data_IF_397525421678
#
_entry.id   IF_397525421678
#
_cell.length_a   1.000
_cell.length_b   1.000
_cell.length_c   1.000
_cell.angle_alpha   90.00
_cell.angle_beta   90.00
_cell.angle_gamma   90.00
#
_symmetry.space_group_name_H-M   'P 1'
#
loop_
_entity.id
_entity.type
_entity.pdbx_description
1 polymer ?
#
# COMPACT_ATOMS: atom_id res chain seq x y z
N UNK A 1 8.97 37.12 -20.17
CA UNK A 1 9.83 38.06 -21.68
C UNK A 1 11.38 37.88 -21.42
N UNK A 2 12.23 37.17 -21.48
CA UNK A 2 13.83 37.46 -21.18
C UNK A 2 14.45 38.62 -21.00
N UNK A 3 14.66 38.77 -19.65
CA UNK A 3 15.16 40.53 -19.38
C UNK A 3 16.31 40.58 -20.25
N UNK A 4 16.27 41.71 -21.11
CA UNK A 4 17.08 42.44 -22.58
C UNK A 4 18.87 41.94 -21.46
N UNK A 5 19.06 42.29 -20.47
CA UNK A 5 20.07 41.98 -19.61
C UNK A 5 20.79 40.24 -19.82
N UNK A 6 20.05 39.58 -20.01
CA UNK A 6 20.35 38.51 -19.95
C UNK A 6 20.85 37.82 -21.58
N UNK A 7 20.17 38.19 -22.76
CA UNK A 7 20.35 38.06 -23.86
C UNK A 7 22.17 38.55 -24.02
N UNK A 8 22.49 39.60 -23.87
CA UNK A 8 23.79 40.58 -23.77
C UNK A 8 24.24 39.79 -23.03
N UNK A 9 24.69 39.16 -22.05
CA UNK A 9 25.53 38.63 -21.00
C UNK A 9 25.74 36.83 -21.38
N UNK A 10 24.47 36.04 -22.36
CA UNK A 10 24.95 35.03 -22.76
C UNK A 10 25.63 35.22 -24.41
N UNK A 11 25.34 36.11 -24.90
CA UNK A 11 26.11 36.73 -26.25
C UNK A 11 27.92 36.93 -26.12
N UNK A 12 27.77 37.72 -24.65
CA UNK A 12 29.41 38.02 -24.56
C UNK A 12 30.12 36.51 -24.53
N UNK A 13 29.53 35.88 -23.31
CA UNK A 13 29.68 34.16 -23.03
C UNK A 13 30.00 33.60 -24.44
N UNK A 14 29.22 33.71 -25.58
CA UNK A 14 29.31 32.31 -26.46
C UNK A 14 30.83 33.04 -27.03
N UNK A 15 30.86 34.53 -27.58
CA UNK A 15 31.86 34.68 -28.19
C UNK A 15 33.10 34.32 -27.32
N UNK A 16 33.46 34.72 -26.15
CA UNK A 16 34.52 34.16 -25.17
C UNK A 16 34.62 32.36 -25.57
N UNK A 17 33.51 31.77 -25.70
CA UNK A 17 34.07 30.37 -25.90
C UNK A 17 34.04 30.20 -27.66
N UNK A 18 33.74 31.08 -28.37
CA UNK A 18 34.29 31.06 -29.84
C UNK A 18 36.04 31.25 -30.12
N UNK A 19 36.28 32.23 -29.21
CA UNK A 19 37.58 32.52 -29.29
C UNK A 19 38.67 31.97 -28.83
N UNK A 20 38.08 31.15 -27.80
CA UNK A 20 38.19 29.70 -27.97
C UNK A 20 38.88 29.13 -28.12
N UNK A 21 37.85 28.29 -28.75
CA UNK A 21 38.08 27.34 -30.44
C UNK A 21 38.52 27.61 -31.31
N UNK A 22 38.66 28.93 -31.34
CA UNK A 22 39.33 29.30 -32.74
C UNK A 22 41.17 29.63 -32.09
N UNK A 23 41.46 29.28 -30.84
CA UNK A 23 42.32 29.64 -30.38
C UNK A 23 43.26 27.88 -30.32
N UNK A 24 41.83 27.33 -30.07
CA UNK A 24 42.22 25.57 -30.42
C UNK A 24 42.90 25.01 -31.27
N UNK A 25 41.89 25.62 -32.55
CA UNK A 25 42.02 25.20 -34.02
C UNK A 25 43.24 25.90 -34.48
N UNK A 26 43.81 26.88 -34.35
CA UNK A 26 44.97 27.23 -34.53
C UNK A 26 46.52 26.93 -34.33
N UNK A 27 46.11 25.76 -33.19
CA UNK A 27 46.99 24.77 -32.97
C UNK A 27 47.72 25.16 -31.75
N UNK A 28 46.84 26.08 -30.53
CA UNK A 28 47.76 26.83 -29.44
C UNK A 28 47.02 25.36 -28.80
N UNK A 29 48.46 24.81 -27.96
CA UNK A 29 48.48 23.74 -26.79
C UNK A 29 47.50 23.83 -25.58
N UNK A 30 48.15 24.91 -25.11
CA UNK A 30 46.98 25.47 -23.86
C UNK A 30 45.35 25.19 -23.99
N UNK A 31 44.46 25.34 -25.53
CA UNK A 31 43.56 25.59 -25.24
C UNK A 31 42.94 24.32 -25.75
N UNK A 32 43.77 23.50 -26.62
CA UNK A 32 43.60 22.39 -27.16
C UNK A 32 43.43 21.27 -26.16
N UNK A 33 44.36 21.41 -24.79
CA UNK A 33 44.06 20.72 -23.63
C UNK A 33 43.31 20.85 -23.29
N UNK A 34 42.48 22.63 -23.26
CA UNK A 34 41.46 22.54 -21.94
C UNK A 34 40.46 22.08 -23.26
N UNK A 35 40.26 22.75 -24.11
CA UNK A 35 38.80 21.68 -25.39
C UNK A 35 38.93 20.07 -24.70
N UNK A 36 40.23 19.21 -24.77
CA UNK A 36 40.10 18.08 -24.65
C UNK A 36 39.89 17.47 -23.30
N UNK A 37 40.26 18.37 -21.85
CA UNK A 37 39.50 17.82 -21.03
C UNK A 37 37.97 17.81 -20.43
N UNK A 38 37.49 18.98 -21.57
CA UNK A 38 35.88 19.12 -21.28
C UNK A 38 35.18 18.06 -22.31
N UNK A 39 36.20 18.05 -23.17
CA UNK A 39 35.48 16.82 -24.00
C UNK A 39 35.70 14.90 -23.40
N UNK A 40 36.37 14.73 -22.30
CA UNK A 40 36.42 13.66 -21.74
C UNK A 40 35.06 13.91 -21.18
N UNK A 41 35.13 15.12 -20.00
CA UNK A 41 34.14 15.32 -19.34
C UNK A 41 33.05 15.08 -19.55
N UNK A 42 32.47 15.70 -20.59
CA UNK A 42 31.03 15.52 -21.57
C UNK A 42 31.09 14.26 -21.55
N UNK A 43 31.72 13.52 -22.49
CA UNK A 43 31.80 12.24 -22.58
C UNK A 43 31.37 11.15 -21.71
N UNK A 44 32.42 11.30 -20.63
CA UNK A 44 31.87 10.70 -19.10
C UNK A 44 30.71 10.96 -18.70
N UNK A 45 29.89 12.53 -18.88
CA UNK A 45 28.55 12.94 -18.48
C UNK A 45 27.08 11.98 -19.16
N UNK A 46 28.01 11.81 -20.12
CA UNK A 46 27.06 11.20 -21.23
C UNK A 46 26.66 9.41 -21.23
N UNK A 47 27.95 9.63 -21.02
CA UNK A 47 28.15 7.80 -20.63
C UNK A 47 27.27 6.79 -19.10
N UNK A 48 27.79 8.06 -18.21
CA UNK A 48 26.85 8.39 -16.83
C UNK A 48 25.46 7.90 -17.15
N UNK A 49 24.87 9.14 -17.94
CA UNK A 49 23.36 9.34 -17.82
C UNK A 49 22.55 8.09 -18.84
N UNK A 50 23.57 7.85 -20.29
CA UNK A 50 23.10 6.45 -20.48
C UNK A 50 23.44 5.08 -19.51
N UNK A 51 24.24 5.10 -18.47
CA UNK A 51 24.80 3.83 -17.48
C UNK A 51 22.83 4.31 -17.01
N UNK A 52 22.30 5.47 -16.17
CA UNK A 52 21.45 5.73 -15.42
C UNK A 52 20.06 5.42 -15.84
N UNK A 53 20.40 5.69 -17.25
CA UNK A 53 19.23 5.64 -17.62
C UNK A 53 18.40 4.03 -18.15
N UNK A 54 19.67 2.81 -18.44
CA UNK A 54 19.38 1.29 -18.47
C UNK A 54 19.04 1.19 -17.28
N UNK A 55 20.19 1.41 -15.95
CA UNK A 55 19.33 1.12 -14.75
C UNK A 55 18.49 1.33 -14.62
N UNK A 56 17.57 2.68 -14.55
CA UNK A 56 16.14 2.59 -14.33
C UNK A 56 15.12 2.33 -15.44
N UNK A 57 15.53 1.45 -16.45
CA UNK A 57 14.87 0.54 -17.26
C UNK A 57 14.69 -0.44 -16.79
N UNK A 58 16.26 -0.98 -16.10
CA UNK A 58 15.66 -2.49 -15.44
C UNK A 58 14.74 -2.15 -14.40
N UNK A 59 15.31 -1.06 -13.13
CA UNK A 59 14.59 -0.73 -11.94
C UNK A 59 13.17 -1.30 -12.40
N UNK A 60 12.02 -0.25 -13.55
CA UNK A 60 11.30 -0.32 -13.90
C UNK A 60 10.47 -1.93 -14.23
N UNK A 61 11.47 -2.12 -14.66
CA UNK A 61 11.16 -3.36 -15.72
C UNK A 61 10.43 -4.45 -14.39
N UNK A 62 11.83 -4.77 -13.59
CA UNK A 62 11.75 -5.07 -11.98
C UNK A 62 10.50 -4.90 -11.40
N UNK A 63 10.37 -3.94 -10.94
CA UNK A 63 8.96 -3.32 -10.33
C UNK A 63 7.81 -3.66 -10.97
N UNK A 64 7.75 -3.65 -12.46
CA UNK A 64 6.87 -4.38 -13.19
C UNK A 64 6.65 -5.84 -13.00
N UNK A 65 7.54 -6.43 -12.75
CA UNK A 65 7.36 -8.21 -13.03
C UNK A 65 7.28 -8.64 -11.50
N UNK A 66 7.63 -7.77 -10.79
CA UNK A 66 7.18 -7.59 -8.90
C UNK A 66 6.14 -7.53 -8.56
N UNK A 67 5.28 -6.61 -9.46
CA UNK A 67 3.23 -5.96 -9.20
C UNK A 67 2.78 -6.54 -9.95
N UNK A 68 3.40 -7.53 -10.95
CA UNK A 68 2.45 -7.88 -11.62
C UNK A 68 1.53 -8.89 -11.02
N UNK A 69 0.25 -9.22 -11.55
CA UNK A 69 -0.61 -10.11 -10.88
C UNK A 69 -0.32 -11.65 -11.25
N UNK A 70 0.01 -12.39 -10.51
CA UNK A 70 -0.16 -13.91 -10.99
C UNK A 70 -1.13 -14.53 -10.60
N UNK A 71 -1.47 -15.68 -11.70
CA UNK A 71 -2.91 -16.55 -11.13
C UNK A 71 -1.79 -17.58 -10.75
N UNK A 72 -2.59 -17.57 -8.81
CA UNK A 72 -2.07 -18.44 -8.12
C UNK A 72 -2.57 -19.47 -8.58
N UNK A 73 -3.48 -20.17 -9.16
CA UNK A 73 -4.14 -21.79 -8.68
C UNK A 73 -5.20 -21.72 -8.25
N UNK A 74 -5.66 -20.73 -7.16
CA UNK A 74 -6.78 -20.04 -6.24
C UNK A 74 -7.69 -19.85 -6.63
N UNK A 75 -8.92 -19.56 -5.86
CA UNK A 75 -10.26 -18.65 -6.09
C UNK A 75 -10.77 -18.50 -4.90
N UNK A 76 -11.31 -16.99 -5.15
CA UNK A 76 -11.63 -16.63 -3.75
C UNK A 76 -13.25 -16.97 -4.18
N UNK A 77 -13.56 -17.31 -2.80
CA UNK A 77 -15.07 -17.85 -2.34
C UNK A 77 -16.06 -16.18 -3.01
N UNK A 78 -17.14 -16.46 -3.30
CA UNK A 78 -18.12 -15.62 -3.99
C UNK A 78 -18.62 -15.54 -2.54
N UNK A 79 -18.68 -13.69 -2.13
CA UNK A 79 -19.49 -13.52 -0.78
C UNK A 79 -19.86 -12.32 -1.18
N UNK A 80 -20.88 -11.58 -0.08
CA UNK A 80 -21.60 -10.58 -0.38
C UNK A 80 -20.99 -9.42 -0.95
N UNK A 81 -19.74 -9.27 -0.93
CA UNK A 81 -18.98 -8.24 -1.29
C UNK A 81 -18.23 -8.30 -3.08
N UNK A 82 -17.78 -9.92 -2.97
CA UNK A 82 -17.34 -10.25 -4.28
C UNK A 82 -18.07 -11.44 -4.71
N UNK A 83 -17.88 -11.15 -6.41
CA UNK A 83 -18.44 -12.50 -7.45
C UNK A 83 -17.45 -13.23 -7.00
N UNK A 84 -17.61 -14.71 -7.53
CA UNK A 84 -16.65 -15.46 -7.83
C UNK A 84 -15.22 -14.79 -8.94
N UNK A 85 -13.78 -14.82 -8.02
CA UNK A 85 -12.86 -14.02 -8.62
C UNK A 85 -11.65 -14.81 -8.44
N UNK A 86 -10.95 -15.38 -9.39
CA UNK A 86 -9.20 -15.63 -9.41
C UNK A 86 -8.67 -15.06 -8.23
N UNK A 87 -8.40 -16.20 -7.62
CA UNK A 87 -6.69 -15.80 -6.39
C UNK A 87 -5.41 -14.83 -7.16
N UNK A 88 -4.89 -13.77 -7.51
CA UNK A 88 -3.79 -13.19 -7.64
C UNK A 88 -3.02 -12.82 -6.69
N UNK A 89 -1.26 -12.95 -6.88
CA UNK A 89 -0.36 -12.36 -6.33
C UNK A 89 0.49 -11.67 -7.48
N UNK A 90 0.79 -10.39 -6.77
CA UNK A 90 0.01 -9.48 -6.08
C UNK A 90 -2.05 -9.21 -6.26
N UNK A 91 -2.75 -9.54 -4.91
CA UNK A 91 -4.17 -8.97 -6.15
C UNK A 91 -3.74 -7.36 -6.43
N UNK A 92 -4.37 -7.38 -7.09
CA UNK A 92 -4.23 -5.63 -7.93
C UNK A 92 -5.28 -4.92 -7.07
N UNK A 93 -4.55 -3.47 -7.23
CA UNK A 93 -5.35 -2.51 -5.81
C UNK A 93 -7.04 -2.61 -5.95
N UNK A 94 -7.53 -2.23 -7.50
CA UNK A 94 -9.11 -1.44 -7.89
C UNK A 94 -9.47 -3.16 -7.40
N UNK A 95 -9.39 -4.42 -7.39
CA UNK A 95 -9.90 -5.28 -6.89
C UNK A 95 -10.02 -5.35 -4.95
N UNK A 96 -8.93 -5.11 -4.56
CA UNK A 96 -9.12 -5.00 -3.13
C UNK A 96 -10.15 -3.61 -2.47
N UNK A 97 -9.78 -2.56 -3.06
CA UNK A 97 -10.03 -1.22 -3.01
C UNK A 97 -11.68 -1.62 -3.27
N UNK A 98 -12.78 -2.35 -4.38
CA UNK A 98 -13.44 -2.85 -4.67
C UNK A 98 -13.86 -3.10 -3.81
N UNK A 99 -13.82 -4.21 -3.06
CA UNK A 99 -14.18 -5.19 -2.27
C UNK A 99 -14.52 -4.58 -0.67
N UNK A 100 -13.26 -3.42 -0.12
CA UNK A 100 -12.96 -2.51 0.69
C UNK A 100 -14.00 -1.64 0.73
N UNK A 101 -14.74 -0.88 -0.67
CA UNK A 101 -15.99 0.10 -0.72
C UNK A 101 -17.07 -0.63 -0.68
N UNK A 102 -17.42 -1.60 -1.31
CA UNK A 102 -18.59 -2.41 -1.27
C UNK A 102 -18.66 -2.56 0.38
N UNK A 103 -17.97 -3.09 0.69
CA UNK A 103 -18.14 -3.19 2.68
C UNK A 103 -18.53 -1.80 3.53
N UNK A 104 -17.76 -0.91 3.23
CA UNK A 104 -18.29 0.21 3.16
C UNK A 104 -19.48 0.95 3.18
N UNK A 105 -19.84 0.78 2.03
CA UNK A 105 -21.35 0.87 1.39
C UNK A 105 -22.36 -0.37 2.05
N UNK A 106 -21.91 -1.11 1.73
CA UNK A 106 -23.14 -1.99 3.03
C UNK A 106 -23.26 -1.70 4.32
N UNK A 107 -22.43 -1.24 4.79
CA UNK A 107 -22.21 -0.64 6.63
C UNK A 107 -23.28 0.44 6.30
N UNK A 108 -23.05 1.26 5.80
CA UNK A 108 -23.73 2.50 5.63
C UNK A 108 -25.12 2.66 5.02
N UNK A 109 -25.64 1.55 4.79
CA UNK A 109 -27.26 0.73 4.10
C UNK A 109 -27.88 -0.09 5.45
N UNK A 110 -27.26 -0.46 6.40
CA UNK A 110 -27.48 -1.15 7.56
C UNK A 110 -27.83 0.11 8.27
N UNK A 111 -26.50 0.78 8.16
CA UNK A 111 -27.09 2.11 9.36
C UNK A 111 -28.14 3.05 8.91
N UNK A 112 -28.21 3.48 7.84
CA UNK A 112 -29.42 3.82 6.81
C UNK A 112 -30.54 3.25 7.09
N UNK A 113 -30.89 1.61 7.00
CA UNK A 113 -31.94 0.79 7.25
C UNK A 113 -32.50 1.16 8.36
N UNK A 114 -31.76 0.78 9.54
CA UNK A 114 -31.79 0.91 11.11
C UNK A 114 -32.62 2.35 11.38
N UNK A 115 -31.89 3.30 11.01
CA UNK A 115 -32.35 4.81 10.88
C UNK A 115 -33.78 4.92 10.13
N UNK A 116 -34.12 4.36 9.30
CA UNK A 116 -35.49 4.32 8.77
C UNK A 116 -36.36 3.39 9.59
N UNK A 117 -36.26 2.43 9.90
CA UNK A 117 -37.52 1.38 10.37
C UNK A 117 -37.20 2.23 12.31
N UNK A 118 -36.23 2.86 12.41
CA UNK A 118 -36.62 3.94 13.58
C UNK A 118 -37.82 4.96 13.44
N UNK A 119 -37.49 5.36 12.68
CA UNK A 119 -38.28 6.90 11.95
C UNK A 119 -39.74 6.44 11.35
N UNK A 120 -39.69 4.79 11.00
CA UNK A 120 -41.28 4.35 11.12
C UNK A 120 -41.90 4.00 11.86
N UNK A 121 -41.02 3.54 13.01
CA UNK A 121 -41.93 3.20 14.49
C UNK A 121 -42.11 4.45 14.90
N UNK A 122 -41.32 5.93 15.13
CA UNK A 122 -41.83 7.03 15.95
C UNK A 122 -42.99 7.52 14.59
N UNK A 123 -43.39 7.20 13.37
CA UNK A 123 -44.63 7.63 13.05
C UNK A 123 -45.79 7.03 13.53
N UNK A 124 -45.45 5.46 13.87
CA UNK A 124 -46.48 4.44 14.37
C UNK A 124 -46.85 4.84 15.47
N UNK A 125 -45.72 5.34 16.84
CA UNK A 125 -46.09 5.97 17.90
C UNK A 125 -46.91 7.13 17.82
N UNK A 126 -46.53 7.68 17.14
CA UNK A 126 -47.04 9.15 17.06
C UNK A 126 -48.43 9.35 16.32
N UNK A 127 -48.59 8.33 15.11
CA UNK A 127 -50.15 8.32 14.80
C UNK A 127 -51.27 7.66 15.81
N UNK A 128 -50.50 6.98 16.59
CA UNK A 128 -51.52 6.11 18.08
C UNK A 128 -51.93 7.01 18.95
N UNK A 129 -50.64 7.82 19.41
CA UNK A 129 -50.81 8.88 20.03
C UNK A 129 -51.78 9.99 19.70
N UNK A 130 -51.78 10.15 18.64
CA UNK A 130 -52.92 11.28 18.02
C UNK A 130 -54.30 10.19 18.26
N UNK A 131 -54.55 9.11 17.62
CA UNK A 131 -55.50 8.12 17.97
C UNK A 131 -56.21 8.58 19.17
N UNK A 132 -55.32 7.77 20.44
CA UNK A 132 -55.43 8.00 21.87
C UNK A 132 -55.99 9.61 22.62
N UNK A 133 -55.65 10.46 21.87
CA UNK A 133 -55.49 11.82 22.08
C UNK A 133 -57.09 12.78 22.06
N UNK A 134 -57.17 11.92 20.37
CA UNK A 134 -58.80 12.12 19.82
C UNK A 134 -59.80 11.58 20.26
N UNK A 135 -59.70 10.44 20.86
CA UNK A 135 -60.20 9.79 22.11
C UNK A 135 -60.91 10.15 23.04
N UNK A 136 -59.84 10.78 23.87
CA UNK A 136 -59.73 11.64 25.30
C UNK A 136 -60.28 12.44 25.11
N UNK A 137 -59.87 13.94 24.02
CA UNK A 137 -59.98 14.73 23.84
C UNK A 137 -61.64 15.27 24.08
N UNK A 138 -62.40 15.91 24.39
CA UNK A 138 -63.82 16.59 24.74
C UNK A 138 -64.17 17.79 23.82
N UNK A 139 -62.90 17.88 22.51
CA UNK A 139 -62.26 19.13 21.88
C UNK A 139 -62.42 18.73 20.49
N UNK A 140 -62.89 19.00 18.95
CA UNK A 140 -61.87 18.63 18.31
C UNK A 140 -60.73 18.75 17.49
N UNK A 141 -59.99 17.81 17.56
CA UNK A 141 -58.56 17.94 17.95
C UNK A 141 -57.86 17.58 16.22
N UNK A 142 -57.33 17.94 15.13
CA UNK A 142 -56.69 17.89 13.86
C UNK A 142 -55.43 16.40 14.07
N UNK A 143 -55.68 15.35 13.26
CA UNK A 143 -54.90 15.13 13.55
C UNK A 143 -53.97 14.62 12.30
N UNK A 144 -52.56 15.62 12.14
CA UNK A 144 -51.62 15.64 11.15
C UNK A 144 -51.06 14.30 10.71
N UNK A 145 -50.65 13.23 11.65
CA UNK A 145 -50.26 12.22 11.16
C UNK A 145 -51.02 11.02 10.93
N UNK A 146 -52.74 10.80 11.50
CA UNK A 146 -53.42 10.04 11.62
C UNK A 146 -53.82 9.73 10.52
N UNK A 147 -54.37 10.92 9.56
CA UNK A 147 -55.41 11.19 8.77
C UNK A 147 -54.83 10.95 7.37
N UNK A 148 -53.33 11.38 7.39
CA UNK A 148 -52.41 10.77 6.29
C UNK A 148 -50.81 10.12 6.20
N UNK A 149 -51.20 9.15 7.04
CA UNK A 149 -50.09 8.18 7.63
C UNK A 149 -49.77 7.64 6.23
N UNK A 150 -50.33 7.35 5.28
CA UNK A 150 -49.74 6.56 4.08
C UNK A 150 -48.77 7.13 3.26
N UNK A 151 -49.08 8.55 3.23
CA UNK A 151 -48.15 9.62 2.33
C UNK A 151 -47.17 10.14 3.34
N UNK A 152 -46.63 10.31 4.96
CA UNK A 152 -45.39 10.05 5.69
C UNK A 152 -45.15 8.94 5.74
N UNK A 153 -45.56 7.72 5.37
CA UNK A 153 -44.65 6.19 5.04
C UNK A 153 -44.00 6.22 4.00
N UNK A 154 -44.84 6.84 2.52
CA UNK A 154 -44.42 6.30 1.49
C UNK A 154 -43.13 6.53 1.38
N UNK A 155 -42.22 7.46 1.07
CA UNK A 155 -41.28 7.73 1.23
C UNK A 155 -39.86 6.87 1.92
N UNK A 156 -40.83 6.99 3.40
CA UNK A 156 -39.77 5.88 3.83
C UNK A 156 -39.42 4.09 3.97
N UNK A 157 -41.15 3.84 2.85
CA UNK A 157 -40.66 2.55 2.43
C UNK A 157 -40.37 2.26 1.08
N UNK A 158 -40.08 3.25 0.26
CA UNK A 158 -39.88 3.34 -0.84
C UNK A 158 -38.35 3.80 -0.72
N UNK A 159 -37.59 3.75 -0.01
CA UNK A 159 -36.09 3.97 0.21
C UNK A 159 -35.98 2.70 0.82
N UNK A 160 -36.55 2.26 1.79
CA UNK A 160 -36.25 0.64 2.34
C UNK A 160 -36.25 -0.36 0.91
N UNK A 161 -37.52 -0.22 0.58
CA UNK A 161 -37.28 -0.96 -0.63
C UNK A 161 -36.27 -1.18 -1.89
N UNK A 162 -35.61 0.40 -1.84
CA UNK A 162 -34.32 0.51 -2.69
C UNK A 162 -33.05 0.18 -2.07
N UNK A 163 -32.88 0.00 -0.40
CA UNK A 163 -32.31 -0.67 0.32
C UNK A 163 -32.16 -2.24 -0.09
N UNK A 164 -33.60 -2.94 0.25
CA UNK A 164 -33.82 -4.17 0.01
C UNK A 164 -33.18 -4.76 -1.08
N UNK A 165 -33.19 -3.95 -2.37
CA UNK A 165 -32.62 -4.08 -3.57
C UNK A 165 -31.33 -4.19 -3.49
N UNK A 166 -30.28 -3.44 -2.99
CA UNK A 166 -29.37 -3.32 -3.18
C UNK A 166 -29.19 -4.75 -2.12
N UNK A 167 -29.59 -5.10 -0.70
CA UNK A 167 -29.12 -6.40 -0.48
C UNK A 167 -29.68 -7.83 -0.89
N UNK A 168 -30.16 -7.96 -1.75
CA UNK A 168 -31.13 -8.48 -3.06
C UNK A 168 -29.43 -8.98 -3.49
N UNK A 169 -28.98 -8.04 -4.15
CA UNK A 169 -28.17 -8.31 -5.45
C UNK A 169 -26.32 -8.47 -4.26
N UNK A 170 -26.84 -8.63 -3.11
CA UNK A 170 -25.34 -9.09 -2.14
C UNK A 170 -25.85 -10.26 -2.26
N UNK A 171 -27.03 -10.87 -2.32
CA UNK A 171 -27.33 -12.39 -1.90
C UNK A 171 -27.10 -13.24 -3.25
N UNK A 172 -27.21 -12.59 -4.02
CA UNK A 172 -27.28 -13.26 -5.70
C UNK A 172 -25.86 -13.12 -6.25
N UNK A 173 -24.72 -12.09 -5.71
CA UNK A 173 -23.15 -12.11 -5.53
C UNK A 173 -22.98 -13.38 -4.65
N UNK A 174 -23.41 -13.83 -3.69
CA UNK A 174 -22.72 -14.44 -2.47
C UNK A 174 -23.33 -15.96 -3.00
N UNK A 175 -24.21 -16.21 -4.04
CA UNK A 175 -24.58 -17.55 -4.15
C UNK A 175 -24.24 -17.98 -5.89
N UNK A 176 -23.75 -16.80 -6.41
CA UNK A 176 -23.07 -17.40 -7.44
C UNK A 176 -22.32 -18.14 -7.91
N UNK A 177 -22.26 -19.21 -8.79
CA UNK A 177 -21.47 -20.30 -8.84
C UNK A 177 -20.32 -19.96 -9.96
N UNK A 178 -19.51 -20.62 -9.63
CA UNK A 178 -17.71 -20.18 -10.53
C UNK A 178 -18.19 -20.39 -11.92
N UNK A 179 -17.82 -19.67 -12.80
CA UNK A 179 -17.69 -19.77 -14.64
C UNK A 179 -16.53 -20.99 -14.95
N UNK A 180 -17.71 -21.87 -15.81
CA UNK A 180 -16.61 -22.77 -16.30
C UNK A 180 -15.07 -22.43 -16.62
N UNK A 181 -15.43 -21.28 -17.62
CA UNK A 181 -14.06 -20.98 -17.79
C UNK A 181 -12.82 -20.47 -16.82
N UNK A 182 -13.40 -19.69 -15.82
CA UNK A 182 -12.28 -19.25 -14.97
C UNK A 182 -12.20 -20.95 -14.38
N UNK A 183 -12.73 -21.62 -14.15
CA UNK A 183 -12.08 -22.93 -13.47
C UNK A 183 -11.43 -23.72 -14.50
N UNK A 184 -11.54 -23.37 -15.60
CA UNK A 184 -10.56 -24.20 -16.61
C UNK A 184 -9.00 -22.94 -16.57
N UNK A 185 -8.96 -22.00 -16.51
CA UNK A 185 -8.00 -21.19 -16.87
C UNK A 185 -7.22 -21.56 -14.64
N UNK A 186 -7.95 -21.59 -13.59
CA UNK A 186 -7.49 -21.85 -12.46
C UNK A 186 -6.84 -23.20 -12.74
N UNK A 187 -7.12 -24.46 -13.27
CA UNK A 187 -7.22 -25.59 -13.47
C UNK A 187 -5.42 -25.82 -14.35
N UNK A 188 -5.09 -24.81 -15.69
CA UNK A 188 -4.39 -24.31 -16.14
C UNK A 188 -3.23 -23.89 -15.47
N UNK A 189 -3.56 -22.73 -14.73
CA UNK A 189 -2.13 -22.36 -13.78
C UNK A 189 -2.24 -23.14 -12.25
N UNK A 190 -2.81 -24.20 -12.61
CA UNK A 190 -2.42 -25.29 -11.48
C UNK A 190 -1.37 -26.42 -12.21
N UNK A 191 -1.78 -26.82 -13.24
CA UNK A 191 -0.79 -27.74 -14.13
C UNK A 191 0.85 -26.47 -14.57
N UNK A 192 0.44 -25.70 -14.57
CA UNK A 192 1.90 -24.85 -15.50
C UNK A 192 2.09 -24.49 -13.94
N UNK A 193 1.89 -24.13 -12.60
CA UNK A 193 2.65 -24.02 -11.80
C UNK A 193 3.14 -25.32 -11.07
N UNK A 194 3.04 -26.83 -11.26
CA UNK A 194 3.34 -27.65 -11.21
C UNK A 194 4.59 -27.92 -12.04
N UNK A 195 3.91 -27.78 -13.74
CA UNK A 195 5.42 -27.61 -14.44
C UNK A 195 6.99 -26.86 -14.11
N UNK A 196 6.28 -25.55 -13.52
CA UNK A 196 7.86 -24.98 -12.95
C UNK A 196 7.81 -25.31 -12.40
N UNK A 197 7.38 -25.39 -10.91
CA UNK A 197 8.06 -26.51 -9.77
C UNK A 197 8.87 -27.93 -10.29
N UNK A 198 8.07 -28.49 -11.14
CA UNK A 198 9.47 -29.65 -11.77
C UNK A 198 10.47 -29.15 -12.42
N UNK A 199 10.68 -27.81 -13.44
CA UNK A 199 11.43 -27.01 -14.16
C UNK A 199 12.79 -26.72 -13.43
N UNK A 200 12.08 -26.33 -12.14
CA UNK A 200 12.49 -25.53 -10.77
C UNK A 200 14.14 -26.96 -10.82
N UNK A 201 13.29 -28.07 -9.81
CA UNK A 201 14.11 -29.42 -9.28
C UNK A 201 14.86 -30.01 -10.11
N UNK A 202 14.52 -29.88 -12.01
CA UNK A 202 15.69 -30.43 -12.90
C UNK A 202 16.99 -29.00 -12.75
N UNK A 203 16.72 -28.12 -12.46
CA UNK A 203 17.70 -27.20 -12.74
C UNK A 203 18.75 -27.39 -11.17
N UNK A 204 17.65 -27.45 -10.12
CA UNK A 204 18.71 -28.02 -8.86
C UNK A 204 19.17 -29.15 -9.16
N UNK A 205 18.68 -30.28 -9.65
CA UNK A 205 19.81 -31.37 -10.26
C UNK A 205 20.84 -31.50 -11.17
N UNK A 206 20.98 -30.10 -11.90
CA UNK A 206 21.32 -30.36 -13.04
C UNK A 206 22.81 -29.14 -12.06
N UNK A 207 22.95 -28.83 -11.46
CA UNK A 207 23.66 -28.24 -9.98
C UNK A 207 23.55 -26.91 -9.82
N UNK A 208 22.59 -26.14 -10.56
CA UNK A 208 22.28 -24.77 -11.06
C UNK A 208 21.76 -24.17 -8.97
N UNK A 209 22.16 -22.92 -8.72
CA UNK A 209 21.85 -22.85 -7.31
C UNK A 209 20.32 -21.54 -7.10
N UNK A 210 19.39 -22.77 -7.00
CA UNK A 210 17.95 -22.16 -6.85
C UNK A 210 17.57 -21.39 -5.66
N UNK A 211 16.64 -20.37 -5.91
CA UNK A 211 16.02 -20.33 -4.31
C UNK A 211 15.61 -20.84 -3.48
N UNK A 212 15.10 -22.52 -3.92
CA UNK A 212 14.58 -23.43 -2.75
C UNK A 212 15.86 -24.18 -2.23
N UNK A 213 16.99 -24.00 -3.22
CA UNK A 213 18.02 -24.83 -2.84
C UNK A 213 18.97 -23.77 -1.33
N UNK A 214 19.12 -22.60 -1.97
CA UNK A 214 19.65 -21.47 -0.95
C UNK A 214 18.63 -21.72 0.13
N UNK A 215 17.92 -21.67 0.41
CA UNK A 215 16.51 -21.87 1.46
C UNK A 215 16.79 -23.06 2.27
N UNK A 216 17.07 -24.34 1.36
CA UNK A 216 17.33 -25.30 1.79
C UNK A 216 18.64 -25.54 2.49
N UNK A 217 19.70 -24.93 2.38
CA UNK A 217 21.04 -24.65 2.56
C UNK A 217 21.15 -23.53 3.95
N UNK A 218 20.32 -22.99 3.92
CA UNK A 218 19.96 -21.99 5.15
C UNK A 218 18.92 -22.17 6.18
N UNK A 219 18.27 -23.83 6.47
CA UNK A 219 17.41 -24.08 7.05
C UNK A 219 18.32 -24.65 8.18
N UNK A 220 18.23 -25.08 9.51
CA UNK A 220 19.18 -25.78 10.53
C UNK A 220 19.03 -27.24 10.49
N UNK A 221 20.10 -28.10 10.75
CA UNK A 221 20.39 -29.35 11.17
C UNK A 221 19.25 -29.33 11.69
N UNK A 222 18.80 -30.99 11.39
CA UNK A 222 17.65 -31.17 12.21
C UNK A 222 18.00 -31.34 14.02
N UNK A 223 16.68 -31.09 14.59
CA UNK A 223 16.80 -30.59 16.16
C UNK A 223 17.85 -31.83 16.87
N UNK A 224 17.62 -32.98 16.74
CA UNK A 224 18.52 -34.03 17.42
C UNK A 224 19.78 -34.32 16.79
N UNK A 225 19.70 -33.19 15.84
CA UNK A 225 21.41 -33.22 15.04
C UNK A 225 22.38 -32.10 15.93
N UNK A 226 21.35 -31.37 16.35
CA UNK A 226 22.07 -29.77 16.37
C UNK A 226 22.16 -30.64 18.23
N UNK A 227 21.22 -31.16 18.72
CA UNK A 227 21.85 -31.57 20.63
C UNK A 227 22.66 -32.11 20.22
N UNK A 228 23.35 -33.06 19.34
CA UNK A 228 23.92 -33.91 19.50
C UNK A 228 25.33 -32.82 19.29
N UNK A 229 25.55 -31.65 18.29
CA UNK A 229 26.66 -31.19 18.01
C UNK A 229 27.19 -30.29 19.58
N UNK A 230 27.85 -30.17 18.96
CA UNK A 230 29.04 -29.09 20.01
C UNK A 230 28.74 -28.08 19.70
N UNK A 231 29.01 -26.90 20.61
CA UNK A 231 28.67 -25.41 19.82
C UNK A 231 29.72 -25.07 19.36
N UNK A 232 31.04 -25.50 18.76
CA UNK A 232 31.91 -25.20 17.87
C UNK A 232 31.79 -25.79 16.46
N UNK A 233 31.08 -26.83 16.76
CA UNK A 233 30.18 -27.61 15.63
C UNK A 233 29.04 -26.87 15.04
N UNK A 234 28.39 -26.27 16.29
CA UNK A 234 26.80 -25.37 15.47
C UNK A 234 27.54 -24.29 14.77
N UNK A 235 28.92 -23.40 15.42
CA UNK A 235 28.79 -22.28 14.72
C UNK A 235 29.84 -22.74 13.70
N UNK A 236 30.17 -23.73 12.73
CA UNK A 236 31.26 -23.94 11.97
C UNK A 236 30.17 -24.22 10.95
N UNK A 237 28.84 -25.05 11.14
CA UNK A 237 27.93 -25.44 10.10
C UNK A 237 27.19 -23.98 9.79
N UNK A 238 27.48 -22.94 10.87
CA UNK A 238 26.20 -22.00 10.75
C UNK A 238 27.29 -20.91 9.24
N UNK A 239 28.21 -20.94 9.34
CA UNK A 239 29.57 -20.28 8.64
C UNK A 239 29.30 -20.90 7.36
N UNK A 240 29.69 -22.13 7.39
CA UNK A 240 29.59 -23.01 5.61
C UNK A 240 28.43 -23.00 5.59
N UNK A 241 27.10 -22.89 5.94
CA UNK A 241 25.55 -22.40 5.18
C UNK A 241 25.42 -21.34 4.62
N UNK A 242 27.03 -20.16 5.43
CA UNK A 242 26.43 -18.83 4.05
C UNK A 242 25.54 -17.48 5.47
N UNK A 243 25.57 -18.43 6.80
CA UNK A 243 24.94 -17.47 7.49
C UNK A 243 25.66 -16.38 8.17
N UNK A 244 25.76 -15.59 7.46
CA UNK A 244 26.21 -14.31 8.42
C UNK A 244 25.33 -13.97 9.23
N UNK A 245 25.47 -14.17 10.62
CA UNK A 245 25.26 -13.98 11.65
C UNK A 245 26.33 -12.36 11.38
N UNK A 246 25.58 -11.70 11.63
CA UNK A 246 26.29 -10.55 11.58
C UNK A 246 27.70 -10.44 12.29
N UNK A 247 28.55 -9.94 11.80
CA UNK A 247 29.56 -9.48 11.89
C UNK A 247 29.85 -10.07 13.65
N UNK A 248 30.84 -10.25 14.18
CA UNK A 248 31.13 -9.95 15.47
C UNK A 248 31.18 -8.65 16.06
N UNK A 249 31.61 -7.51 15.26
CA UNK A 249 31.54 -5.99 14.86
C UNK A 249 29.79 -5.55 15.27
N UNK A 250 29.10 -6.54 14.90
CA UNK A 250 27.78 -5.59 14.77
C UNK A 250 27.00 -6.21 16.20
N UNK A 251 27.62 -7.66 16.79
CA UNK A 251 27.02 -7.38 17.96
C UNK A 251 27.92 -6.51 19.12
N UNK A 252 28.90 -6.07 19.48
CA UNK A 252 29.29 -5.05 20.15
C UNK A 252 28.65 -3.79 19.89
N UNK A 253 28.18 -3.47 18.43
CA UNK A 253 27.87 -2.19 18.14
C UNK A 253 26.56 -2.21 18.83
N UNK A 254 25.51 -3.46 18.35
CA UNK A 254 24.36 -3.34 18.70
C UNK A 254 23.69 -3.67 20.05
N UNK A 255 25.05 -3.98 21.09
CA UNK A 255 25.11 -4.39 22.48
C UNK A 255 25.17 -2.72 23.30
N UNK A 256 26.14 -1.70 22.34
CA UNK A 256 26.57 -0.58 22.56
C UNK A 256 25.52 0.49 22.34
N UNK A 257 24.47 -0.17 21.63
CA UNK A 257 23.73 1.00 20.82
C UNK A 257 22.07 0.61 22.01
N UNK A 258 21.87 -0.63 22.01
CA UNK A 258 21.04 -0.89 23.58
C UNK A 258 21.10 -0.20 24.77
N UNK A 259 22.62 0.05 25.07
CA UNK A 259 22.88 1.10 26.33
C UNK A 259 22.75 2.28 26.11
N UNK A 260 23.16 2.99 25.39
CA UNK A 260 22.66 4.02 24.91
C UNK A 260 21.56 4.34 25.04
N UNK A 261 20.37 3.51 24.16
CA UNK A 261 19.12 3.68 24.20
C UNK A 261 18.64 3.66 25.74
N UNK A 262 19.09 2.80 26.40
CA UNK A 262 18.76 2.54 28.37
C UNK A 262 19.57 3.96 28.92
N UNK A 263 20.42 4.33 28.42
CA UNK A 263 20.83 5.36 29.54
C UNK A 263 19.97 6.82 28.58
N UNK A 264 19.80 7.08 27.28
CA UNK A 264 18.97 7.69 26.96
C UNK A 264 17.88 8.09 27.51
N UNK A 265 17.05 6.92 27.56
CA UNK A 265 15.55 6.41 28.27
C UNK A 265 15.79 7.15 29.71
N UNK A 266 16.58 6.61 30.43
CA UNK A 266 17.16 6.96 32.04
C UNK A 266 16.78 8.58 32.14
N UNK A 267 17.88 9.27 31.15
CA UNK A 267 17.49 10.43 31.25
C UNK A 267 16.64 11.18 31.00
N UNK A 268 15.95 10.81 30.33
CA UNK A 268 14.27 11.07 29.86
C UNK A 268 13.06 11.03 31.53
N UNK A 269 13.67 9.80 32.24
CA UNK A 269 12.97 9.72 33.10
C UNK A 269 13.21 10.44 34.10
N UNK A 270 14.37 11.19 33.97
CA UNK A 270 15.09 12.23 35.13
C UNK A 270 15.13 13.20 34.25
N UNK A 271 14.10 13.81 33.37
CA UNK A 271 13.53 15.46 33.60
C UNK A 271 12.78 15.31 34.59
N UNK A 272 13.81 16.47 35.19
CA UNK A 272 12.50 16.91 36.47
C UNK A 272 11.40 17.49 35.81
N UNK A 273 10.03 17.10 35.71
CA UNK A 273 8.98 17.83 35.24
C UNK A 273 9.22 19.19 35.60
N UNK A 274 9.15 19.97 34.77
CA UNK A 274 8.84 21.78 34.85
C UNK A 274 7.89 21.68 35.47
N UNK A 275 7.50 22.17 37.08
CA UNK A 275 6.34 22.36 37.34
C UNK A 275 5.45 23.43 36.20
N UNK A 276 4.32 22.95 35.86
CA UNK A 276 3.64 24.22 34.93
C UNK A 276 3.17 25.54 35.70
N UNK A 277 4.72 25.93 35.60
CA UNK A 277 4.46 27.64 36.09
C UNK A 277 4.14 28.62 34.82
N UNK A 278 3.45 29.65 35.72
CA UNK A 278 2.76 30.79 35.15
C UNK A 278 1.68 30.38 33.90
N UNK A 279 0.38 30.64 34.96
CA UNK A 279 -0.62 31.62 35.04
C UNK A 279 -0.92 32.49 33.55
N UNK A 280 -1.22 31.71 32.08
CA UNK A 280 -2.73 32.71 31.09
C UNK A 280 -2.67 33.39 32.00
N UNK A 281 -2.69 34.91 31.96
CA UNK A 281 -3.34 36.04 31.87
C UNK A 281 -4.70 35.69 30.88
N UNK A 282 -5.91 35.57 31.72
CA UNK A 282 -6.91 35.48 31.08
C UNK A 282 -7.58 37.18 30.24
N UNK A 283 -7.75 37.35 28.92
CA UNK A 283 -7.54 38.67 28.45
C UNK A 283 -9.03 39.29 29.24
N UNK A 284 -8.96 40.54 29.61
CA UNK A 284 -10.58 41.23 29.80
C UNK A 284 -11.50 41.17 28.87
N UNK A 285 -12.78 40.51 29.25
CA UNK A 285 -13.76 40.51 28.46
C UNK A 285 -14.37 42.30 28.92
N UNK A 286 -14.64 42.50 27.27
CA UNK A 286 -15.72 43.92 27.22
C UNK A 286 -16.66 43.52 27.15
N UNK A 287 -17.30 44.65 28.23
CA UNK A 287 -18.94 44.68 27.78
C UNK A 287 -19.70 45.64 27.17
#
# INVERSE_FOLDING_TARGET
MREQGDVTRELKKAHRWLEIFRKAKSGDEHFSAVCRRYSRMIEGATFQARADRVFQQEIAWYERMRTRPIMTGGYLKPTFFNKPLPRLLPQPLHITGMISARRKVRQRRLDRYDALQNEKAFLDFESNFEHALAANAGSPFERVYSDELINWRAPLIDELRAIGHGFHIERVRSSMPYPPEMLEQIRAARREKIANKTRERERERRGEMTNRLLKRMRQRPPAHRLSQMSPKARRMDIIARGGQRGRPENKETLDQLAEEIEEENRRRRHVPSQEPGESVEQPPTSN
#
